data_IF_576852334622
#
_entry.id   IF_576852334622
#
_cell.length_a   1.000
_cell.length_b   1.000
_cell.length_c   1.000
_cell.angle_alpha   90.00
_cell.angle_beta   90.00
_cell.angle_gamma   90.00
#
_symmetry.space_group_name_H-M   'P 1'
#
loop_
_entity.id
_entity.type
_entity.pdbx_description
1 polymer ?
#
# COMPACT_ATOMS: atom_id res chain seq x y z
N UNK A 1 11.53 10.60 17.64
CA UNK A 1 10.69 11.90 17.55
C UNK A 1 9.44 11.09 17.19
N UNK A 2 7.96 11.14 17.43
CA UNK A 2 7.24 10.51 16.52
C UNK A 2 6.66 11.11 15.39
N UNK A 3 6.95 12.26 15.01
CA UNK A 3 7.25 12.92 13.74
C UNK A 3 8.15 12.17 12.39
N UNK A 4 9.07 11.95 13.25
CA UNK A 4 9.99 11.47 12.69
C UNK A 4 9.93 9.79 11.98
N UNK A 5 9.14 9.04 12.69
CA UNK A 5 8.41 7.46 11.99
C UNK A 5 7.58 7.96 10.86
N UNK A 6 6.77 9.09 11.36
CA UNK A 6 5.39 8.98 10.15
C UNK A 6 6.24 9.74 8.69
N UNK A 7 7.07 10.36 9.12
CA UNK A 7 8.06 11.19 7.81
C UNK A 7 8.92 10.18 6.47
N UNK A 8 9.84 8.92 7.60
CA UNK A 8 10.31 8.21 7.25
C UNK A 8 9.31 7.05 6.61
N UNK A 9 8.52 6.87 7.21
CA UNK A 9 7.04 6.19 6.76
C UNK A 9 6.75 6.39 5.21
N UNK A 10 6.79 7.85 5.04
CA UNK A 10 6.01 8.50 4.07
C UNK A 10 7.60 8.44 2.52
N UNK A 11 9.00 8.63 2.96
CA UNK A 11 10.20 8.82 2.44
C UNK A 11 10.29 7.65 1.71
N UNK A 12 9.64 6.02 2.81
CA UNK A 12 10.09 4.82 2.33
C UNK A 12 8.82 4.43 1.14
N UNK A 13 7.97 4.78 1.25
CA UNK A 13 6.83 4.29 0.11
C UNK A 13 7.46 5.14 -0.96
N UNK A 14 7.68 6.23 -0.83
CA UNK A 14 8.46 7.36 -2.34
C UNK A 14 9.31 6.46 -2.38
N UNK A 15 10.60 6.05 -1.96
CA UNK A 15 11.57 4.87 -2.59
C UNK A 15 11.32 3.99 -2.75
N UNK A 16 10.71 3.21 -2.36
CA UNK A 16 10.58 1.81 -2.97
C UNK A 16 10.18 1.04 -3.74
N UNK A 17 10.60 0.08 -4.15
CA UNK A 17 11.15 -0.67 -5.76
C UNK A 17 11.38 -2.19 -4.99
N UNK A 18 11.30 -2.90 -6.05
CA UNK A 18 11.55 -4.22 -5.98
C UNK A 18 13.13 -4.00 -6.00
N UNK A 19 13.87 -3.52 -5.70
CA UNK A 19 15.44 -3.39 -5.39
C UNK A 19 15.61 -2.39 -4.51
N UNK A 20 14.54 -2.51 -3.76
CA UNK A 20 14.84 -1.33 -2.22
C UNK A 20 14.04 -2.13 -1.51
N UNK A 21 13.57 -3.36 -1.31
CA UNK A 21 12.48 -3.60 -0.36
C UNK A 21 13.42 -3.90 0.93
N UNK A 22 14.67 -3.90 1.40
CA UNK A 22 15.74 -3.68 2.21
C UNK A 22 14.69 -2.22 3.21
N UNK A 23 14.61 -1.43 2.67
CA UNK A 23 13.91 -0.15 3.26
C UNK A 23 12.57 -0.22 4.05
N UNK A 24 12.47 -1.54 3.79
CA UNK A 24 11.20 -2.24 4.76
C UNK A 24 11.72 -2.19 6.73
N UNK A 25 12.66 -3.03 6.58
CA UNK A 25 12.93 -3.18 7.79
C UNK A 25 13.82 -1.74 8.21
N UNK A 26 14.25 -0.85 7.96
CA UNK A 26 14.42 0.08 8.34
C UNK A 26 13.07 1.21 9.28
N UNK A 27 11.81 1.02 8.42
CA UNK A 27 10.97 1.61 8.89
C UNK A 27 10.20 0.56 9.83
N UNK A 28 9.89 -0.49 9.79
CA UNK A 28 8.75 -1.37 10.10
C UNK A 28 9.54 -2.43 11.13
N UNK A 29 9.23 -2.63 12.27
CA UNK A 29 8.97 -3.33 13.30
C UNK A 29 9.78 -4.59 13.13
N UNK A 30 10.50 -5.62 13.65
CA UNK A 30 10.58 -6.67 13.23
C UNK A 30 9.28 -7.77 13.54
N UNK A 31 8.57 -7.22 14.31
CA UNK A 31 7.27 -7.48 14.82
C UNK A 31 6.11 -7.59 14.36
N UNK A 32 6.14 -6.50 13.29
CA UNK A 32 5.06 -5.82 12.06
C UNK A 32 3.56 -6.85 12.52
N UNK A 33 2.73 -6.57 12.16
CA UNK A 33 1.58 -6.52 11.56
C UNK A 33 0.95 -5.79 11.23
N UNK A 34 0.61 -6.49 9.45
CA UNK A 34 0.76 -5.59 8.39
C UNK A 34 -0.94 -6.15 7.78
N UNK A 35 -1.93 -5.44 7.32
CA UNK A 35 -2.87 -5.59 6.71
C UNK A 35 -3.70 -5.04 5.67
N UNK A 36 -3.89 -5.64 4.63
CA UNK A 36 -4.64 -4.73 3.59
C UNK A 36 -5.50 -5.51 3.18
N UNK A 37 -6.54 -5.00 1.80
CA UNK A 37 -8.00 -5.97 1.67
C UNK A 37 -7.83 -7.38 1.42
N UNK A 38 -6.19 -8.04 1.21
CA UNK A 38 -6.28 -9.32 0.61
C UNK A 38 -6.16 -10.21 1.52
N UNK A 39 -4.46 -10.00 2.68
CA UNK A 39 -3.88 -10.54 3.31
C UNK A 39 -3.43 -10.07 4.74
N UNK A 40 -2.98 -11.13 5.74
CA UNK A 40 -2.54 -10.92 6.81
C UNK A 40 -1.45 -10.84 6.97
N UNK A 41 -0.31 -10.20 7.37
CA UNK A 41 1.49 -10.92 7.16
C UNK A 41 1.68 -10.43 8.85
N UNK A 42 2.12 -11.05 9.07
CA UNK A 42 2.96 -10.95 10.28
C UNK A 42 4.45 -11.26 10.56
N UNK A 43 5.08 -10.15 10.64
CA UNK A 43 6.99 -10.27 10.79
C UNK A 43 7.08 -9.68 9.73
N UNK A 44 8.46 -9.12 10.15
CA UNK A 44 9.19 -8.55 8.63
C UNK A 44 9.64 -9.34 7.33
N UNK A 45 10.08 -10.61 8.34
CA UNK A 45 10.53 -11.22 7.03
C UNK A 45 9.33 -11.53 5.83
N UNK A 46 8.25 -12.01 6.37
CA UNK A 46 6.99 -12.50 5.51
C UNK A 46 6.29 -11.23 5.07
N UNK A 47 6.43 -10.21 5.08
CA UNK A 47 5.82 -8.59 4.90
C UNK A 47 7.11 -8.60 3.90
N UNK A 48 8.23 -8.96 3.94
CA UNK A 48 9.28 -8.53 2.51
C UNK A 48 8.66 -9.43 1.45
N UNK A 49 8.84 -11.12 2.28
CA UNK A 49 8.34 -11.58 0.76
C UNK A 49 7.19 -11.27 0.24
N UNK A 50 6.24 -10.96 1.07
CA UNK A 50 4.57 -10.17 0.59
C UNK A 50 4.86 -9.27 -0.70
N UNK A 51 5.53 -8.35 -0.20
CA UNK A 51 6.29 -7.07 -0.96
C UNK A 51 6.56 -8.11 -2.41
N UNK A 52 7.81 -8.53 -2.03
CA UNK A 52 8.16 -8.98 -3.39
C UNK A 52 7.55 -9.93 -4.20
N UNK A 53 6.50 -10.18 -3.94
CA UNK A 53 5.76 -10.75 -5.12
C UNK A 53 4.96 -9.62 -5.36
N UNK A 54 4.22 -8.91 -4.52
CA UNK A 54 3.60 -7.62 -4.83
C UNK A 54 3.94 -7.08 -6.12
N UNK A 55 5.70 -6.43 -6.30
CA UNK A 55 6.05 -5.79 -6.86
C UNK A 55 6.70 -6.13 -8.46
N UNK A 56 6.98 -7.44 -7.77
CA UNK A 56 7.56 -8.58 -9.29
C UNK A 56 6.60 -8.02 -10.59
N UNK A 57 5.05 -8.04 -10.93
CA UNK A 57 5.27 -7.48 -11.92
C UNK A 57 4.86 -5.59 -12.08
N UNK A 58 5.28 -5.30 -11.37
CA UNK A 58 5.36 -3.72 -11.13
C UNK A 58 6.35 -3.09 -12.13
N UNK A 59 5.37 -2.10 -13.23
CA UNK A 59 6.38 -1.10 -13.73
C UNK A 59 7.12 -0.17 -13.05
N UNK A 60 5.75 0.86 -13.00
CA UNK A 60 6.13 1.78 -11.96
C UNK A 60 5.13 1.83 -10.67
N UNK A 61 6.01 2.57 -9.59
CA UNK A 61 4.83 2.52 -8.79
C UNK A 61 4.96 3.68 -7.78
N UNK A 62 3.93 4.69 -7.40
CA UNK A 62 4.64 6.19 -6.66
C UNK A 62 2.99 6.72 -6.22
N UNK A 63 3.36 7.18 -4.82
CA UNK A 63 2.81 7.33 -3.70
C UNK A 63 2.46 9.52 -3.43
N UNK A 64 1.11 9.35 -3.75
CA UNK A 64 1.32 11.18 -3.22
C UNK A 64 0.25 10.60 -1.99
N UNK A 65 0.52 11.49 -0.84
CA UNK A 65 0.49 12.08 0.88
C UNK A 65 -0.52 13.06 0.62
N UNK A 66 -2.08 12.95 1.02
CA UNK A 66 -2.91 14.08 0.71
C UNK A 66 -2.55 14.23 1.67
N UNK A 67 -3.70 13.48 2.94
CA UNK A 67 -3.62 14.10 4.67
C UNK A 67 -3.30 13.33 5.37
N UNK A 68 -2.36 14.16 6.42
CA UNK A 68 -1.72 12.91 7.15
C UNK A 68 -1.94 13.46 8.73
N UNK A 69 -2.61 12.75 9.48
CA UNK A 69 -3.03 12.90 10.76
C UNK A 69 -2.26 12.35 11.84
N UNK A 70 -2.05 12.83 12.73
CA UNK A 70 -1.11 12.08 13.42
C UNK A 70 -1.22 12.51 14.88
N UNK A 71 -1.84 11.26 15.95
CA UNK A 71 -1.95 11.69 17.16
C UNK A 71 -1.60 10.66 18.21
N UNK A 72 -0.80 10.87 18.69
CA UNK A 72 0.33 10.16 20.11
C UNK A 72 1.11 9.25 19.20
N UNK A 73 0.80 7.58 19.28
CA UNK A 73 1.61 6.19 18.95
C UNK A 73 0.58 6.40 17.11
N UNK A 74 0.05 6.73 16.88
CA UNK A 74 -0.85 6.27 15.81
C UNK A 74 -0.67 7.46 14.71
N UNK A 75 -0.94 7.62 13.44
CA UNK A 75 -0.89 8.05 12.50
C UNK A 75 -2.01 7.71 10.90
N UNK A 76 -2.79 8.43 10.64
CA UNK A 76 -3.71 8.10 9.34
C UNK A 76 -3.08 9.04 8.10
N UNK A 77 -2.94 8.27 6.83
CA UNK A 77 -2.31 8.52 6.04
C UNK A 77 -3.16 8.61 4.87
N UNK A 78 -4.21 9.51 4.32
CA UNK A 78 -4.71 9.48 2.65
C UNK A 78 -3.57 9.55 1.61
N UNK A 79 -3.70 8.78 0.74
CA UNK A 79 -2.67 8.89 -0.28
C UNK A 79 -3.17 8.56 -1.51
N UNK A 80 -2.99 8.62 -2.83
CA UNK A 80 -3.20 8.21 -3.87
C UNK A 80 -2.03 7.86 -4.41
N UNK A 81 -2.28 6.36 -5.22
CA UNK A 81 -1.31 5.55 -5.71
C UNK A 81 -1.28 5.39 -7.20
N UNK A 82 -0.40 5.63 -7.80
CA UNK A 82 0.19 5.61 -9.41
C UNK A 82 0.51 4.36 -9.78
N UNK A 83 0.15 2.87 -10.28
CA UNK A 83 0.48 2.05 -10.52
C UNK A 83 0.52 1.68 -11.97
N UNK A 84 1.57 1.45 -13.09
CA UNK A 84 1.24 0.67 -14.01
C UNK A 84 2.17 -1.22 -13.40
N UNK A 85 1.11 -1.86 -14.08
CA UNK A 85 1.32 -2.91 -13.91
C UNK A 85 1.52 -3.92 -15.10
N UNK A 86 2.65 -5.00 -15.13
CA UNK A 86 2.21 -5.79 -16.49
C UNK A 86 1.27 -6.50 -16.43
N UNK A 87 0.47 -6.97 -15.86
CA UNK A 87 -1.07 -7.67 -16.19
C UNK A 87 -2.44 -6.69 -16.41
N UNK A 88 -1.75 -5.40 -16.26
CA UNK A 88 -3.06 -4.70 -16.36
C UNK A 88 -2.78 -3.60 -17.64
N UNK A 89 -2.78 -4.10 -18.84
CA UNK A 89 -2.27 -3.19 -19.72
C UNK A 89 -1.58 -2.28 -19.63
N UNK A 90 -0.23 -3.20 -19.73
CA UNK A 90 1.28 -2.37 -19.52
C UNK A 90 1.10 -0.44 -19.69
N UNK A 91 0.61 -0.22 -20.89
CA UNK A 91 0.69 1.28 -21.11
C UNK A 91 -0.28 2.08 -20.18
N UNK A 92 -1.46 1.62 -19.52
CA UNK A 92 -2.29 2.10 -18.95
C UNK A 92 -1.82 2.48 -17.44
N UNK A 93 -1.84 3.65 -16.68
CA UNK A 93 -1.48 3.80 -15.21
C UNK A 93 -3.14 3.72 -14.50
N UNK A 94 -2.79 3.03 -13.29
CA UNK A 94 -3.91 2.99 -12.77
C UNK A 94 -3.97 4.27 -11.28
N UNK A 95 -4.92 4.83 -11.24
CA UNK A 95 -4.92 5.85 -10.07
C UNK A 95 -6.47 5.29 -8.82
N UNK A 96 -5.32 4.79 -7.65
CA UNK A 96 -5.99 4.34 -6.90
C UNK A 96 -5.97 5.42 -5.17
N UNK A 97 -6.95 5.63 -5.21
CA UNK A 97 -7.39 6.70 -3.66
C UNK A 97 -7.20 5.32 -2.93
N UNK A 98 -6.13 5.46 -1.09
CA UNK A 98 -6.68 4.76 0.21
C UNK A 98 -6.11 4.96 1.10
N UNK A 99 -6.21 4.93 2.25
CA UNK A 99 -5.59 5.15 3.52
C UNK A 99 -5.05 4.17 3.97
N UNK A 100 -3.99 4.85 4.88
CA UNK A 100 -3.38 3.74 5.97
C UNK A 100 -3.29 4.09 7.31
N UNK A 101 -3.52 3.39 8.43
CA UNK A 101 -3.81 3.57 9.60
C UNK A 101 -2.38 2.84 10.24
N UNK A 102 -1.60 3.78 10.68
CA UNK A 102 -0.12 3.50 11.60
C UNK A 102 -0.27 3.22 13.33
N UNK A 103 0.62 2.28 13.47
CA UNK A 103 1.08 2.43 14.85
C UNK A 103 2.45 2.29 15.11
N UNK A 104 3.20 3.28 16.09
CA UNK A 104 4.18 2.95 16.08
C UNK A 104 4.57 3.39 17.73
N UNK A 105 5.94 3.22 17.91
CA UNK A 105 7.05 3.83 18.52
C UNK A 105 8.47 4.73 17.97
N UNK A 106 9.18 4.31 17.94
CA UNK A 106 10.22 4.45 17.04
C UNK A 106 10.17 3.76 15.77
N UNK A 107 9.65 2.67 15.53
CA UNK A 107 9.02 2.11 14.71
C UNK A 107 7.89 1.78 14.30
N UNK A 108 7.45 1.47 13.08
CA UNK A 108 6.10 1.34 12.55
C UNK A 108 5.84 -0.37 13.54
N UNK A 109 4.66 -0.71 14.02
CA UNK A 109 4.40 -2.04 14.18
C UNK A 109 3.32 -2.50 13.86
N UNK A 110 2.31 -1.65 13.73
CA UNK A 110 1.06 -1.84 13.10
C UNK A 110 0.76 -1.12 12.03
N UNK A 111 0.55 -2.05 10.21
CA UNK A 111 -0.22 -0.71 9.30
C UNK A 111 -1.33 -1.48 9.05
N UNK A 112 -2.22 -1.06 8.64
CA UNK A 112 -3.26 -1.41 7.78
C UNK A 112 -3.69 -0.50 6.53
N UNK A 113 -3.80 -1.06 5.49
CA UNK A 113 -3.73 -0.34 4.52
C UNK A 113 -5.93 -0.33 4.01
N UNK A 114 -6.43 0.88 3.70
CA UNK A 114 -7.84 0.87 3.16
C UNK A 114 -8.24 1.11 1.91
N UNK A 115 -8.11 0.58 0.83
CA UNK A 115 -8.76 0.83 -0.24
C UNK A 115 -9.36 -0.21 -0.78
N UNK A 116 -9.71 0.52 -2.47
CA UNK A 116 -10.98 -0.06 -2.90
C UNK A 116 -10.21 -1.40 -3.99
N UNK A 117 -10.40 -2.71 -3.63
CA UNK A 117 -9.67 -3.94 -3.96
C UNK A 117 -10.27 -4.33 -5.15
N UNK A 118 -11.88 -4.19 -5.50
CA UNK A 118 -12.66 -3.89 -6.72
C UNK A 118 -11.86 -3.20 -7.85
N UNK A 119 -11.81 -1.70 -7.46
CA UNK A 119 -10.76 -0.75 -8.53
C UNK A 119 -9.77 -1.25 -8.67
N UNK A 120 -8.71 -1.72 -8.02
CA UNK A 120 -7.61 -2.02 -8.04
C UNK A 120 -7.10 -3.51 -9.07
N UNK A 121 -7.82 -4.57 -8.83
CA UNK A 121 -7.93 -5.81 -9.87
C UNK A 121 -9.14 -6.46 -10.20
N UNK A 122 -10.26 -6.17 -9.66
CA UNK A 122 -11.29 -7.10 -10.53
C UNK A 122 -12.17 -6.24 -11.73
N UNK A 123 -11.95 -4.64 -11.03
CA UNK A 123 -12.62 -3.84 -12.44
C UNK A 123 -11.60 -3.87 -13.45
N UNK A 124 -10.55 -4.25 -13.49
CA UNK A 124 -9.43 -4.30 -14.41
C UNK A 124 -9.51 -6.06 -15.37
N UNK A 125 -10.37 -6.53 -14.24
CA UNK A 125 -10.43 -8.11 -15.81
C UNK A 125 -11.46 -7.53 -16.43
N UNK A 126 -11.44 -7.89 -17.99
CA UNK A 126 -12.31 -7.87 -18.65
C UNK A 126 -13.85 -7.75 -18.24
N UNK A 127 -14.21 -9.36 -18.13
CA UNK A 127 -15.35 -10.11 -18.10
C UNK A 127 -15.90 -9.79 -16.68
N UNK A 128 -15.29 -9.72 -15.53
CA UNK A 128 -15.44 -9.97 -13.82
C UNK A 128 -15.54 -8.23 -13.46
N UNK A 129 -14.53 -7.51 -14.07
CA UNK A 129 -14.57 -5.88 -14.52
C UNK A 129 -16.21 -5.45 -14.64
N UNK A 130 -16.56 -6.03 -15.73
CA UNK A 130 -17.74 -5.64 -16.46
C UNK A 130 -18.95 -5.63 -15.41
N UNK A 131 -18.66 -7.12 -14.47
CA UNK A 131 -19.87 -7.39 -14.32
C UNK A 131 -20.11 -6.14 -12.44
N UNK A 132 -18.65 -6.44 -12.04
CA UNK A 132 -18.61 -5.28 -10.64
C UNK A 132 -19.00 -4.20 -11.04
N UNK A 133 -18.50 -3.12 -12.08
CA UNK A 133 -18.84 -2.04 -12.31
C UNK A 133 -20.37 -1.80 -12.58
N UNK A 134 -21.00 -2.59 -13.20
CA UNK A 134 -22.74 -2.81 -13.19
C UNK A 134 -22.86 -3.05 -11.80
N UNK A 135 -22.42 -3.68 -10.95
CA UNK A 135 -23.47 -4.08 -9.51
C UNK A 135 -23.39 -2.52 -8.96
N UNK A 136 -21.90 -1.81 -9.12
CA UNK A 136 -21.53 -0.76 -8.35
C UNK A 136 -22.90 0.40 -9.07
N UNK A 137 -22.79 0.43 -10.56
CA UNK A 137 -23.77 1.76 -11.03
C UNK A 137 -24.77 1.39 -10.31
N UNK A 138 -26.29 0.26 -9.71
CA UNK A 138 -27.33 -0.01 -9.29
C UNK A 138 -27.10 0.41 -7.75
N UNK A 139 -25.90 0.78 -7.02
CA UNK A 139 -26.04 1.06 -5.68
C UNK A 139 -26.59 2.51 -5.65
#
# INVERSE_FOLDING_TARGET
MSGNVVERFQAMYQALDKDRLHLLAEVYSPDIVFIDPIHRVEGIEDLTEYFRRMYEGVAEIGFAFDDVVVEGDRAFLAWEMELRHIRFRPRETLTLPGATLIRFDQQVRFHRDYFDLGAMIYERTPVLGGAIRAIKARL
#
